data_IF_769619155109
#
_entry.id   IF_769619155109
#
_cell.length_a   1.000
_cell.length_b   1.000
_cell.length_c   1.000
_cell.angle_alpha   90.00
_cell.angle_beta   90.00
_cell.angle_gamma   90.00
#
_symmetry.space_group_name_H-M   'P 1'
#
loop_
_entity.id
_entity.type
_entity.pdbx_description
1 polymer ?
#
# COMPACT_ATOMS: atom_id res chain seq x y z
N UNK A 1 8.66 1.53 -14.64
CA UNK A 1 8.20 2.89 -13.77
C UNK A 1 8.01 1.97 -12.29
N UNK A 2 6.86 1.55 -12.21
CA UNK A 2 5.87 0.82 -10.71
C UNK A 2 6.59 0.14 -9.88
N UNK A 3 7.92 -0.82 -10.79
CA UNK A 3 8.63 -1.55 -10.32
C UNK A 3 9.45 -0.97 -9.18
N UNK A 4 10.38 -0.13 -10.11
CA UNK A 4 12.01 1.00 -9.21
C UNK A 4 10.81 1.97 -8.32
N UNK A 5 9.46 2.21 -8.41
CA UNK A 5 9.03 2.94 -7.52
C UNK A 5 8.39 2.14 -6.07
N UNK A 6 8.20 0.69 -5.95
CA UNK A 6 8.06 -0.11 -5.17
C UNK A 6 9.60 -0.38 -4.24
N UNK A 7 9.95 -0.54 -5.43
CA UNK A 7 11.97 -1.09 -4.99
C UNK A 7 12.20 0.10 -3.94
N UNK A 8 12.42 0.92 -4.55
CA UNK A 8 12.91 2.72 -3.39
C UNK A 8 11.59 2.64 -2.24
N UNK A 9 10.89 2.33 -2.30
CA UNK A 9 9.82 2.79 -0.89
C UNK A 9 10.38 1.57 0.11
N UNK A 10 10.32 0.11 -0.20
CA UNK A 10 10.67 -1.24 0.50
C UNK A 10 12.37 -0.76 0.55
N UNK A 11 13.40 -0.18 0.19
CA UNK A 11 14.63 -0.14 0.59
C UNK A 11 14.58 1.10 1.85
N UNK A 12 13.75 2.49 1.48
CA UNK A 12 13.39 3.40 2.32
C UNK A 12 12.73 3.26 3.61
N UNK A 13 12.02 1.69 3.85
CA UNK A 13 10.74 1.52 4.75
C UNK A 13 11.90 1.28 5.83
N UNK A 14 11.17 1.74 7.25
CA UNK A 14 12.57 1.28 8.07
C UNK A 14 11.69 -0.09 9.04
N UNK A 15 11.99 -0.97 9.69
CA UNK A 15 11.56 -1.89 10.48
C UNK A 15 10.49 -1.79 11.34
N UNK A 16 9.54 -2.11 11.48
CA UNK A 16 8.34 -1.65 12.24
C UNK A 16 7.50 -0.71 11.67
N UNK A 17 7.29 -0.19 10.93
CA UNK A 17 6.40 0.27 9.91
C UNK A 17 6.17 -0.02 8.84
N UNK A 18 5.06 -0.17 8.72
CA UNK A 18 4.22 -1.07 7.13
C UNK A 18 3.79 -0.11 6.04
N UNK A 19 3.88 -0.21 5.28
CA UNK A 19 3.75 0.71 3.97
C UNK A 19 1.98 0.07 3.90
N UNK A 20 1.33 0.49 2.90
CA UNK A 20 0.02 0.44 2.63
C UNK A 20 -0.17 0.95 1.14
N UNK A 21 -0.15 0.05 0.39
CA UNK A 21 -0.01 0.01 -1.19
C UNK A 21 -1.90 -0.19 -1.75
N UNK A 22 -2.26 0.57 -2.62
CA UNK A 22 -3.85 0.37 -2.79
C UNK A 22 -4.08 -0.54 -3.57
N UNK A 23 -4.96 -1.04 -3.87
CA UNK A 23 -5.41 -2.19 -4.83
C UNK A 23 -6.64 -1.86 -5.69
N UNK A 24 -6.60 -2.46 -6.31
CA UNK A 24 -8.17 -2.30 -7.33
C UNK A 24 -9.38 -2.54 -6.76
N UNK A 25 -9.21 -2.73 -5.58
CA UNK A 25 -10.40 -3.44 -4.56
C UNK A 25 -10.80 -2.09 -3.72
N UNK A 26 -11.86 -1.13 -3.96
CA UNK A 26 -12.30 -0.25 -3.00
C UNK A 26 -11.98 -0.74 -1.09
N UNK A 27 -11.37 0.27 -0.42
CA UNK A 27 -11.01 -0.44 0.96
C UNK A 27 -10.15 -1.39 1.13
N UNK A 28 -9.17 -1.86 -0.04
CA UNK A 28 -8.48 -3.19 0.29
C UNK A 28 -7.08 -3.13 0.13
N UNK A 29 -6.06 -3.04 1.10
CA UNK A 29 -4.78 -2.56 0.68
C UNK A 29 -3.98 -3.84 1.36
N UNK A 30 -2.37 -3.70 0.41
CA UNK A 30 -1.32 -4.61 0.46
C UNK A 30 -1.01 -3.78 1.70
N UNK A 31 -0.85 -4.38 2.66
CA UNK A 31 -0.25 -4.18 4.26
C UNK A 31 1.86 -4.95 3.73
N UNK A 32 2.49 -3.85 3.94
CA UNK A 32 4.11 -4.57 3.69
C UNK A 32 4.70 -4.39 4.83
N UNK A 33 5.51 -5.17 5.72
CA UNK A 33 6.11 -5.35 6.86
C UNK A 33 7.57 -5.49 6.49
N UNK A 34 8.69 -4.52 6.90
CA UNK A 34 9.65 -4.73 6.68
C UNK A 34 10.07 -5.78 8.17
N UNK A 35 10.96 -6.98 7.99
CA UNK A 35 10.98 -7.61 9.56
C UNK A 35 12.35 -7.94 9.40
N UNK A 36 13.77 -8.07 10.52
CA UNK A 36 14.64 -8.59 10.89
C UNK A 36 14.64 -10.34 11.49
N UNK A 37 15.05 -11.02 10.75
CA UNK A 37 15.06 -12.57 10.60
C UNK A 37 16.69 -12.82 10.62
N UNK A 38 16.66 -12.82 12.32
CA UNK A 38 17.78 -13.28 12.84
C UNK A 38 19.67 -11.15 11.92
N UNK A 39 20.29 -12.01 11.34
CA UNK A 39 20.96 -10.85 10.45
C UNK A 39 20.25 -10.68 9.00
N UNK A 40 19.60 -11.45 8.54
CA UNK A 40 18.81 -11.09 7.40
C UNK A 40 17.34 -9.81 7.79
N UNK A 41 17.09 -9.52 6.20
CA UNK A 41 15.90 -8.80 6.11
C UNK A 41 15.27 -9.25 5.31
N UNK A 42 13.84 -9.61 5.72
CA UNK A 42 12.64 -10.30 5.28
C UNK A 42 11.49 -9.00 5.15
N UNK A 43 10.23 -9.53 4.00
CA UNK A 43 9.61 -9.00 4.01
C UNK A 43 8.14 -9.49 4.23
N UNK A 44 7.48 -9.26 4.93
CA UNK A 44 5.69 -10.06 5.08
C UNK A 44 4.63 -8.83 4.38
N UNK A 45 4.58 -9.65 3.44
CA UNK A 45 3.50 -8.89 2.33
C UNK A 45 1.87 -9.78 2.98
N UNK A 46 1.12 -8.82 3.47
CA UNK A 46 -0.40 -8.93 3.83
C UNK A 46 -1.49 -8.22 3.06
N UNK A 47 -2.43 -9.56 2.29
CA UNK A 47 -3.24 -8.99 1.23
C UNK A 47 -4.46 -9.79 1.50
N UNK A 48 -5.77 -9.01 1.98
CA UNK A 48 -6.97 -9.61 1.87
C UNK A 48 -6.53 -10.80 3.40
N UNK A 49 -7.03 -12.03 3.14
CA UNK A 49 -6.86 -13.35 4.05
C UNK A 49 -5.31 -14.00 4.17
N UNK A 50 -4.90 -13.53 3.08
CA UNK A 50 -3.44 -14.26 2.57
C UNK A 50 -2.42 -13.47 3.48
N UNK A 51 -1.20 -14.08 3.99
CA UNK A 51 0.42 -13.57 4.12
C UNK A 51 1.51 -14.49 3.75
N UNK A 52 2.24 -13.35 2.87
CA UNK A 52 3.36 -14.38 2.20
C UNK A 52 4.63 -13.48 3.34
N UNK A 53 5.45 -14.45 3.23
CA UNK A 53 7.03 -14.13 3.90
C UNK A 53 8.13 -13.91 2.33
N UNK A 54 8.39 -13.12 1.86
CA UNK A 54 9.49 -13.35 1.05
C UNK A 54 11.10 -12.51 1.93
N UNK A 55 11.83 -13.09 1.12
CA UNK A 55 13.24 -12.40 1.40
C UNK A 55 14.37 -11.84 1.10
N UNK A 56 13.35 -12.10 -0.47
CA UNK A 56 13.76 -11.23 -1.47
C UNK A 56 13.71 -9.77 -1.80
N UNK A 57 13.99 -8.89 -2.40
CA UNK A 57 13.53 -7.27 -2.43
C UNK A 57 12.66 -7.79 -3.41
N UNK A 58 13.45 -8.34 -4.73
CA UNK A 58 12.70 -8.28 -5.90
C UNK A 58 11.78 -9.40 -6.29
N UNK A 59 11.04 -10.38 -5.15
CA UNK A 59 10.28 -11.52 -5.08
C UNK A 59 9.01 -10.17 -4.95
N UNK A 60 9.33 -9.38 -3.71
CA UNK A 60 8.25 -8.29 -3.13
C UNK A 60 7.96 -7.07 -3.88
N UNK A 61 8.71 -6.84 -4.29
CA UNK A 61 8.35 -5.95 -5.52
C UNK A 61 7.12 -6.74 -6.67
N UNK A 62 7.73 -7.92 -6.85
CA UNK A 62 7.34 -8.86 -7.77
C UNK A 62 5.70 -8.73 -7.25
N UNK A 63 5.64 -9.76 -6.21
CA UNK A 63 3.94 -9.49 -5.73
C UNK A 63 3.41 -8.08 -5.35
N UNK A 64 3.72 -7.01 -5.02
CA UNK A 64 3.18 -5.71 -4.77
C UNK A 64 3.02 -4.93 -6.04
N UNK A 65 3.53 -5.16 -7.30
CA UNK A 65 3.55 -4.74 -8.89
C UNK A 65 2.11 -5.84 -9.40
N UNK A 66 1.84 -6.86 -8.88
CA UNK A 66 0.70 -7.61 -9.50
C UNK A 66 -0.69 -7.57 -8.77
N UNK A 67 -0.77 -6.71 -7.71
CA UNK A 67 -1.83 -6.19 -7.28
C UNK A 67 -1.79 -4.78 -6.82
N UNK A 68 -0.80 -4.18 -6.96
CA UNK A 68 -1.03 -2.33 -6.88
C UNK A 68 -1.35 -2.06 -8.38
N UNK A 69 -2.75 -1.42 -7.74
CA UNK A 69 -3.31 -0.58 -8.75
C UNK A 69 -3.32 0.91 -8.88
N UNK A 70 -2.11 1.81 -9.46
CA UNK A 70 -2.11 3.08 -9.71
C UNK A 70 -3.45 4.27 -9.85
N UNK A 71 -4.31 3.27 -10.40
CA UNK A 71 -5.31 4.10 -10.77
C UNK A 71 -5.84 5.30 -10.00
N UNK A 72 -5.04 6.50 -9.50
CA UNK A 72 -5.40 7.56 -9.21
C UNK A 72 -6.31 8.27 -9.23
N UNK A 73 -7.27 7.72 -10.17
CA UNK A 73 -8.79 8.06 -10.15
C UNK A 73 -9.68 7.96 -8.90
N UNK A 74 -9.18 6.76 -8.57
CA UNK A 74 -10.33 6.01 -7.72
C UNK A 74 -9.90 6.73 -5.99
N UNK A 75 -8.42 7.09 -6.40
CA UNK A 75 -8.09 8.24 -4.90
C UNK A 75 -8.74 9.53 -4.79
N UNK A 76 -8.53 10.60 -5.79
CA UNK A 76 -9.14 11.82 -6.02
C UNK A 76 -10.44 11.31 -5.97
N UNK A 77 -11.15 10.57 -6.16
CA UNK A 77 -12.88 10.37 -5.78
C UNK A 77 -12.74 10.30 -4.54
N UNK A 78 -12.14 9.26 -3.71
CA UNK A 78 -12.51 9.62 -2.27
C UNK A 78 -12.27 10.50 -1.36
N UNK A 79 -10.83 11.11 -1.67
CA UNK A 79 -10.81 12.35 -0.75
C UNK A 79 -12.20 13.59 -1.21
N UNK A 80 -12.94 13.60 -2.61
CA UNK A 80 -13.74 14.12 -2.48
C UNK A 80 -14.79 14.07 -2.12
N UNK A 81 -15.47 12.64 -1.75
CA UNK A 81 -16.30 12.51 -1.15
C UNK A 81 -16.79 12.59 0.43
N UNK A 82 -15.96 12.92 0.87
CA UNK A 82 -15.64 13.58 2.12
C UNK A 82 -15.68 14.94 2.24
N UNK A 83 -15.67 15.92 1.43
CA UNK A 83 -16.08 17.34 0.95
C UNK A 83 -17.79 17.84 0.40
N UNK A 84 -17.96 16.58 0.13
CA UNK A 84 -19.90 16.55 -0.12
C UNK A 84 -20.62 16.84 1.25
N UNK A 85 -20.35 16.66 2.50
CA UNK A 85 -21.03 16.39 3.56
C UNK A 85 -21.21 17.61 4.39
N UNK A 86 -20.78 19.09 4.11
CA UNK A 86 -21.03 19.93 4.24
C UNK A 86 -22.37 20.54 3.55
N UNK A 87 -23.31 19.59 3.97
CA UNK A 87 -24.91 20.56 4.20
C UNK A 87 -24.68 21.42 4.82
N UNK A 88 -25.42 22.23 4.70
CA UNK A 88 -26.73 23.18 5.26
C UNK A 88 -25.68 24.24 6.73
N UNK A 89 -25.39 25.41 6.11
CA UNK A 89 -24.73 26.46 7.01
C UNK A 89 -26.01 27.65 6.37
N UNK A 90 -27.05 28.08 6.21
CA UNK A 90 -27.84 28.98 6.28
C UNK A 90 -27.81 29.69 5.56
N UNK A 91 -29.44 30.09 4.90
CA UNK A 91 -30.38 30.92 4.59
C UNK A 91 -30.06 32.02 5.54
N UNK A 92 -29.35 33.04 5.65
CA UNK A 92 -29.81 34.32 6.43
C UNK A 92 -28.98 35.67 5.71
#
# INVERSE_FOLDING_TARGET
MKELEIKVLLQEMKVGEPLHFTTSKKGKYIEVDRIFQGMSVSWIIRYENDQTRVNHIDEAVNMIAKHWNMYLEDVLDQQFAELENITDLGEY
#
